data_IF_938799846667
#
_entry.id   IF_938799846667
#
_cell.length_a   1.000
_cell.length_b   1.000
_cell.length_c   1.000
_cell.angle_alpha   90.00
_cell.angle_beta   90.00
_cell.angle_gamma   90.00
#
_symmetry.space_group_name_H-M   'P 1'
#
loop_
_entity.id
_entity.type
_entity.pdbx_description
1 polymer ?
#
# COMPACT_ATOMS: atom_id res chain seq x y z
N UNK A 1 -9.02 6.14 15.30
CA UNK A 1 -9.10 4.79 15.08
C UNK A 1 -10.19 3.68 15.74
N UNK A 2 -10.79 3.00 14.71
CA UNK A 2 -11.36 2.13 15.57
C UNK A 2 -10.47 0.71 15.20
N UNK A 3 -11.60 -0.43 15.86
CA UNK A 3 -11.50 -1.56 15.73
C UNK A 3 -12.46 -2.72 14.68
N UNK A 4 -12.49 -3.48 13.84
CA UNK A 4 -13.23 -4.64 13.73
C UNK A 4 -12.80 -6.24 13.91
N UNK A 5 -13.79 -6.91 14.69
CA UNK A 5 -13.29 -8.47 14.63
C UNK A 5 -13.24 -9.07 13.35
N UNK A 6 -12.30 -9.91 13.04
CA UNK A 6 -12.26 -10.82 12.02
C UNK A 6 -11.87 -12.14 12.54
N UNK A 7 -12.35 -13.53 12.08
CA UNK A 7 -11.85 -14.96 13.28
C UNK A 7 -11.44 -14.30 14.52
N UNK A 8 -11.68 -13.57 15.26
CA UNK A 8 -11.41 -13.63 16.57
C UNK A 8 -10.36 -12.72 16.78
N UNK A 9 -9.51 -12.47 15.89
CA UNK A 9 -8.52 -10.87 15.33
C UNK A 9 -8.82 -9.34 15.23
N UNK A 10 -8.25 -8.87 16.15
CA UNK A 10 -8.77 -7.80 15.84
C UNK A 10 -8.44 -6.57 14.53
N UNK A 11 -8.75 -6.10 13.41
CA UNK A 11 -8.34 -5.41 12.26
C UNK A 11 -8.68 -4.01 12.62
N UNK A 12 -7.64 -3.00 13.04
CA UNK A 12 -7.43 -1.89 12.93
C UNK A 12 -8.09 -0.86 11.37
N UNK A 13 -8.75 -0.06 11.82
CA UNK A 13 -9.22 0.60 10.76
C UNK A 13 -9.14 2.24 11.04
N UNK A 14 -9.47 3.18 10.04
CA UNK A 14 -9.50 4.20 9.85
C UNK A 14 -10.94 4.72 8.98
N UNK A 15 -11.59 5.70 9.74
CA UNK A 15 -13.01 5.80 8.15
C UNK A 15 -12.66 7.29 8.75
N UNK A 16 -13.16 7.24 6.86
CA UNK A 16 -13.16 9.26 7.01
C UNK A 16 -13.77 9.95 5.65
N UNK A 17 -14.09 10.93 5.59
CA UNK A 17 -14.89 12.00 4.82
C UNK A 17 -16.48 11.41 4.52
N UNK A 18 -16.95 11.74 3.25
CA UNK A 18 -17.99 11.25 3.13
C UNK A 18 -18.75 11.09 1.26
N UNK A 19 -19.49 9.68 0.73
CA UNK A 19 -19.38 10.00 -0.66
C UNK A 19 -19.21 8.31 -1.24
N UNK A 20 -17.99 7.93 -2.27
CA UNK A 20 -18.35 7.01 -2.75
C UNK A 20 -17.23 6.46 -1.70
N UNK A 21 -17.53 4.79 -1.33
CA UNK A 21 -16.50 4.16 -0.37
C UNK A 21 -15.05 3.65 -1.37
N UNK A 22 -14.22 3.69 -0.34
CA UNK A 22 -13.02 3.68 -1.06
C UNK A 22 -12.40 2.75 -0.44
N UNK A 23 -11.98 1.48 -0.25
CA UNK A 23 -10.95 0.59 0.79
C UNK A 23 -9.88 0.93 0.47
N UNK A 24 -9.08 1.03 1.37
CA UNK A 24 -7.92 1.40 1.63
C UNK A 24 -6.57 0.72 1.92
N UNK A 25 -5.50 0.24 0.96
CA UNK A 25 -4.27 -0.44 2.12
C UNK A 25 -3.08 0.01 2.29
N UNK A 26 -2.35 -0.07 3.22
CA UNK A 26 -1.23 1.10 3.43
C UNK A 26 0.32 0.15 3.04
N UNK A 27 1.35 0.36 2.78
CA UNK A 27 2.46 -0.45 2.58
C UNK A 27 3.20 -0.80 3.99
N UNK A 28 4.09 -1.35 3.34
CA UNK A 28 5.01 -2.50 4.45
C UNK A 28 5.55 -1.49 5.73
N UNK A 29 5.46 -1.71 6.62
CA UNK A 29 6.10 -0.91 7.41
C UNK A 29 5.26 -0.06 8.19
N UNK A 30 4.05 0.35 7.40
CA UNK A 30 3.47 1.90 7.56
C UNK A 30 1.88 1.10 8.30
N UNK A 31 1.10 2.49 8.85
CA UNK A 31 -0.01 2.02 8.50
C UNK A 31 -1.27 2.87 8.15
N UNK A 32 -2.68 3.35 9.13
CA UNK A 32 -3.09 3.70 7.90
C UNK A 32 -3.27 5.26 7.80
N UNK A 33 -2.21 5.92 8.39
CA UNK A 33 -1.89 7.62 8.37
C UNK A 33 -1.14 7.82 6.92
N UNK A 34 -0.60 6.65 6.61
CA UNK A 34 0.05 6.59 4.71
C UNK A 34 -0.50 7.79 4.20
N UNK A 35 -2.17 7.34 4.21
CA UNK A 35 -2.79 7.72 3.23
C UNK A 35 -3.52 9.23 3.44
N UNK A 36 -3.13 9.95 4.49
CA UNK A 36 -3.19 11.31 5.16
C UNK A 36 -3.03 12.64 4.23
N UNK A 37 -1.80 12.50 3.87
CA UNK A 37 -1.30 13.36 2.29
C UNK A 37 -2.33 13.62 1.45
N UNK A 38 -2.48 12.16 1.09
CA UNK A 38 -3.35 12.16 0.22
C UNK A 38 -4.57 12.45 -0.10
N UNK A 39 -5.17 12.17 1.11
CA UNK A 39 -6.91 11.89 1.60
C UNK A 39 -6.87 13.84 1.40
N UNK A 40 -6.09 14.11 2.06
CA UNK A 40 -5.92 15.86 2.21
C UNK A 40 -6.13 16.55 0.72
N UNK A 41 -5.29 15.76 0.00
CA UNK A 41 -5.47 16.20 -1.73
C UNK A 41 -6.51 16.61 -2.31
N UNK A 42 -7.34 15.56 -2.12
CA UNK A 42 -8.54 15.23 -2.35
C UNK A 42 -9.51 16.57 -2.30
N UNK A 43 -10.08 16.83 -3.89
CA UNK A 43 -10.85 17.81 -4.05
C UNK A 43 -12.23 17.71 -4.09
N UNK A 44 -12.75 16.26 -4.31
CA UNK A 44 -13.58 15.62 -4.11
C UNK A 44 -13.91 15.13 -2.93
N UNK A 45 -15.21 14.86 -2.43
CA UNK A 45 -15.76 13.77 -1.11
C UNK A 45 -15.56 12.31 -1.46
N UNK A 46 -15.15 11.44 -0.57
CA UNK A 46 -14.90 10.27 -0.68
C UNK A 46 -15.04 10.15 0.57
N UNK A 47 -15.88 8.29 0.94
CA UNK A 47 -15.20 7.63 2.45
C UNK A 47 -14.04 6.88 2.20
N UNK A 48 -12.77 7.05 3.03
CA UNK A 48 -12.26 6.43 3.22
C UNK A 48 -12.05 5.23 4.48
N UNK A 49 -11.76 4.30 3.80
CA UNK A 49 -11.95 3.19 4.90
C UNK A 49 -10.27 2.94 4.57
N UNK A 50 -9.29 3.26 5.31
CA UNK A 50 -8.05 2.21 5.82
C UNK A 50 -8.25 1.40 6.69
N UNK A 51 -7.73 0.25 6.01
CA UNK A 51 -7.64 -1.30 6.83
C UNK A 51 -6.41 -1.36 7.14
N UNK A 52 -5.90 -1.64 8.39
CA UNK A 52 -4.36 -1.89 8.36
C UNK A 52 -4.36 -3.43 8.92
N UNK A 53 -2.81 -3.52 8.19
CA UNK A 53 -2.33 -5.16 7.86
C UNK A 53 -2.02 -5.76 9.85
N UNK A 54 -2.40 -6.70 9.69
CA UNK A 54 -1.57 -7.53 11.01
C UNK A 54 -0.16 -6.77 11.67
N UNK A 55 -0.60 -6.83 13.16
CA UNK A 55 0.23 -5.62 13.93
C UNK A 55 0.74 -4.53 13.14
N UNK A 56 0.13 -3.88 12.55
CA UNK A 56 0.09 -2.26 12.34
C UNK A 56 -1.14 -1.27 13.11
N UNK A 57 -1.11 -0.67 13.55
CA UNK A 57 -2.10 0.41 14.44
C UNK A 57 -2.67 -0.21 15.37
N UNK A 58 -3.70 -0.65 14.96
CA UNK A 58 -5.27 -1.50 16.34
C UNK A 58 -4.93 -2.69 15.88
N UNK A 59 -4.56 -2.92 14.78
CA UNK A 59 -4.65 -4.68 14.24
C UNK A 59 -3.82 -5.53 15.26
N UNK A 60 -4.40 -6.72 15.67
CA UNK A 60 -3.49 -7.73 16.44
C UNK A 60 -2.04 -8.00 15.70
N UNK A 61 -1.59 -8.54 16.57
CA UNK A 61 -0.44 -9.40 15.77
C UNK A 61 -0.19 -10.35 15.15
N UNK A 62 0.20 -10.73 14.10
CA UNK A 62 0.26 -11.94 13.52
C UNK A 62 0.99 -13.17 14.62
N UNK A 63 0.09 -14.22 14.51
CA UNK A 63 0.42 -15.31 15.16
C UNK A 63 1.62 -16.30 14.48
N UNK A 64 1.82 -15.98 13.58
CA UNK A 64 2.63 -16.98 12.26
C UNK A 64 2.72 -15.96 11.18
N UNK A 65 3.28 -16.77 9.49
CA UNK A 65 3.10 -15.97 8.53
C UNK A 65 2.08 -15.20 8.27
N UNK A 66 1.75 -14.09 8.00
CA UNK A 66 0.55 -13.37 7.66
C UNK A 66 -0.10 -13.86 6.11
N UNK A 67 -1.18 -14.56 6.05
CA UNK A 67 -1.83 -15.04 5.42
C UNK A 67 -2.67 -13.68 4.01
N UNK A 68 -1.97 -13.29 2.82
CA UNK A 68 -2.83 -12.53 2.35
C UNK A 68 -4.20 -12.64 2.06
N UNK A 69 -4.58 -13.99 1.49
CA UNK A 69 -6.17 -13.98 1.52
C UNK A 69 -7.02 -13.77 2.74
N UNK A 70 -6.72 -13.94 3.79
CA UNK A 70 -7.53 -13.68 5.28
C UNK A 70 -7.42 -12.27 5.37
N UNK A 71 -6.18 -11.14 5.26
CA UNK A 71 -6.07 -10.32 4.86
C UNK A 71 -7.22 -9.39 4.09
N UNK A 72 -7.17 -9.68 2.91
CA UNK A 72 -8.14 -9.21 2.03
C UNK A 72 -9.98 -9.82 2.27
N UNK A 73 -10.12 -10.94 2.55
CA UNK A 73 -11.31 -11.71 3.26
C UNK A 73 -11.99 -10.43 4.79
N UNK A 74 -11.12 -10.06 5.45
CA UNK A 74 -10.88 -9.19 6.23
C UNK A 74 -11.41 -7.93 6.66
N UNK A 75 -10.95 -7.69 5.72
CA UNK A 75 -11.42 -6.00 4.65
C UNK A 75 -12.37 -6.02 3.70
N UNK A 76 -13.04 -7.20 3.79
CA UNK A 76 -13.93 -7.30 2.54
C UNK A 76 -15.44 -7.21 3.52
N UNK A 77 -14.75 -8.08 4.69
CA UNK A 77 -16.05 -8.52 5.80
C UNK A 77 -15.95 -6.66 6.60
N UNK A 78 -15.10 -5.95 7.01
CA UNK A 78 -14.99 -4.89 6.91
C UNK A 78 -16.06 -4.23 6.40
N UNK A 79 -16.10 -4.29 5.26
CA UNK A 79 -16.50 -2.88 4.31
C UNK A 79 -18.07 -3.50 4.55
N UNK A 80 -18.21 -4.47 4.01
CA UNK A 80 -20.00 -4.86 4.32
C UNK A 80 -20.55 -5.20 5.94
N UNK A 81 -19.63 -4.61 6.77
CA UNK A 81 -19.93 -4.22 8.29
C UNK A 81 -20.42 -2.94 8.44
N UNK A 82 -19.74 -2.39 7.46
CA UNK A 82 -19.88 -0.95 7.55
C UNK A 82 -21.10 -0.52 6.34
N UNK A 83 -21.37 -1.38 5.91
CA UNK A 83 -22.57 -1.47 4.79
C UNK A 83 -22.30 -0.95 3.45
N UNK A 84 -20.96 -1.13 2.97
CA UNK A 84 -20.46 -0.88 1.94
C UNK A 84 -20.29 -2.23 1.25
N UNK A 85 -21.80 -2.83 0.25
CA UNK A 85 -21.71 -3.50 -0.72
C UNK A 85 -20.77 -3.93 -1.76
N UNK A 86 -20.34 -1.99 -2.27
CA UNK A 86 -19.47 -2.18 -3.61
C UNK A 86 -18.73 -1.33 -3.01
N UNK A 87 -17.32 -1.07 -3.62
CA UNK A 87 -16.60 0.16 -3.32
C UNK A 87 -15.22 -0.04 -4.19
N UNK A 88 -14.60 0.80 -4.31
CA UNK A 88 -13.33 0.97 -4.63
C UNK A 88 -12.40 0.84 -4.04
N UNK A 89 -11.02 0.59 -4.61
CA UNK A 89 -10.00 -0.54 -3.52
C UNK A 89 -8.57 0.42 -3.90
N UNK A 90 -7.83 0.96 -3.42
CA UNK A 90 -6.36 1.06 -3.54
C UNK A 90 -5.15 0.35 -2.62
N UNK A 91 -4.26 0.75 -2.78
CA UNK A 91 -2.92 0.11 -2.30
C UNK A 91 -1.87 0.97 -3.12
N UNK A 92 -0.88 0.88 -1.63
CA UNK A 92 0.12 1.30 -1.81
C UNK A 92 1.03 0.51 -1.83
N UNK A 93 2.33 -0.20 -2.35
CA UNK A 93 3.22 -0.98 -2.05
C UNK A 93 2.61 -2.37 -1.74
N UNK A 94 3.37 -3.01 -0.77
CA UNK A 94 2.30 -4.54 -0.18
C UNK A 94 0.75 -4.19 -0.68
N UNK A 95 -0.05 -2.59 0.07
CA UNK A 95 -0.90 -2.56 -0.03
C UNK A 95 -1.42 -2.48 -1.37
N UNK A 96 -0.87 -2.32 -2.32
CA UNK A 96 -1.24 -2.61 -4.15
C UNK A 96 -1.54 -3.91 -4.23
N UNK A 97 -0.23 -4.91 -3.79
CA UNK A 97 -0.56 -6.68 -3.81
C UNK A 97 -2.24 -6.72 -3.10
N UNK A 98 -2.15 -6.54 -1.60
CA UNK A 98 -3.70 -6.85 -1.49
C UNK A 98 -4.91 -6.23 -2.21
N UNK A 99 -4.80 -4.78 -2.31
CA UNK A 99 -5.85 -4.43 -3.65
C UNK A 99 -6.04 -5.11 -4.97
N UNK A 100 -4.74 -5.50 -5.50
CA UNK A 100 -5.16 -6.16 -6.95
C UNK A 100 -5.52 -7.95 -6.11
N UNK A 101 -5.24 -8.46 -5.41
CA UNK A 101 -5.69 -9.97 -4.62
C UNK A 101 -7.11 -9.32 -4.44
N UNK A 102 -7.73 -8.22 -3.63
CA UNK A 102 -8.96 -7.96 -3.32
C UNK A 102 -9.71 -7.98 -4.49
N UNK A 103 -9.83 -7.50 -5.42
CA UNK A 103 -9.76 -7.56 -7.15
C UNK A 103 -10.50 -8.58 -7.65
N UNK A 104 -9.27 -9.41 -7.50
CA UNK A 104 -9.20 -10.33 -8.29
C UNK A 104 -10.45 -11.98 -7.81
N UNK A 105 -10.10 -11.28 -6.04
CA UNK A 105 -11.05 -12.45 -5.57
C UNK A 105 -12.69 -11.74 -5.30
N UNK A 106 -12.83 -10.86 -5.50
CA UNK A 106 -14.16 -10.16 -4.77
C UNK A 106 -14.83 -9.19 -6.01
N UNK A 107 -14.56 -9.75 -7.43
CA UNK A 107 -15.14 -9.18 -8.80
C UNK A 107 -16.67 -8.34 -8.41
N UNK A 108 -17.37 -8.75 -7.51
CA UNK A 108 -18.79 -8.49 -7.72
C UNK A 108 -18.88 -7.46 -6.87
N UNK A 109 -18.01 -7.37 -5.75
CA UNK A 109 -17.96 -6.14 -4.64
C UNK A 109 -16.83 -5.22 -5.20
N UNK A 110 -15.87 -5.23 -5.85
CA UNK A 110 -14.91 -4.10 -6.48
C UNK A 110 -15.43 -3.10 -7.73
N UNK A 111 -15.59 -2.12 -7.38
CA UNK A 111 -16.23 -1.22 -8.86
C UNK A 111 -14.92 -1.19 -9.38
N UNK A 112 -13.55 -0.05 -8.81
CA UNK A 112 -12.30 -0.23 -9.93
C UNK A 112 -11.13 -0.85 -9.01
N UNK A 113 -10.02 -1.34 -9.20
CA UNK A 113 -8.74 -1.35 -8.24
C UNK A 113 -7.99 0.04 -8.85
N UNK A 114 -7.05 0.54 -7.63
CA UNK A 114 -5.46 1.23 -7.96
C UNK A 114 -4.61 0.43 -7.16
N UNK A 115 -3.69 0.23 -8.48
CA UNK A 115 -1.88 -0.29 -7.70
C UNK A 115 -1.67 0.65 -8.13
N UNK A 116 -0.57 1.35 -6.99
CA UNK A 116 0.51 2.35 -6.55
C UNK A 116 1.67 1.53 -6.89
N UNK A 117 2.93 1.70 -7.23
CA UNK A 117 4.32 0.61 -6.53
C UNK A 117 3.65 -0.39 -6.37
N UNK A 118 2.91 -1.09 -6.87
CA UNK A 118 2.70 -2.75 -6.77
C UNK A 118 3.52 -3.74 -7.45
N UNK A 119 3.64 -5.05 -7.23
CA UNK A 119 3.93 -5.91 -7.62
C UNK A 119 3.25 -7.12 -7.72
N UNK A 120 3.26 -8.59 -8.61
CA UNK A 120 2.68 -9.32 -8.73
C UNK A 120 3.75 -10.52 -8.08
N UNK A 121 4.85 -10.82 -8.44
CA UNK A 121 5.71 -11.28 -7.90
C UNK A 121 7.07 -10.86 -7.45
N UNK A 122 7.23 -11.37 -6.40
CA UNK A 122 8.65 -10.51 -5.79
C UNK A 122 10.06 -11.24 -6.01
N UNK A 123 10.79 -10.84 -7.10
CA UNK A 123 11.93 -11.20 -7.87
C UNK A 123 13.10 -11.45 -6.43
N UNK A 124 14.70 -11.78 -7.06
CA UNK A 124 15.67 -11.77 -6.32
C UNK A 124 16.14 -10.51 -5.84
N UNK A 125 16.16 -9.53 -6.66
CA UNK A 125 16.62 -8.22 -6.25
C UNK A 125 15.85 -7.86 -5.18
N UNK A 126 14.27 -7.93 -5.15
CA UNK A 126 13.30 -7.38 -4.13
C UNK A 126 13.52 -8.25 -2.73
N UNK A 127 13.58 -9.99 -2.87
CA UNK A 127 13.83 -10.46 -1.70
C UNK A 127 15.23 -9.78 -0.73
N UNK A 128 16.33 -9.50 -1.64
CA UNK A 128 17.21 -9.30 -0.98
C UNK A 128 17.27 -7.65 -0.64
N UNK A 129 16.56 -6.90 -0.87
CA UNK A 129 16.48 -5.51 -0.54
C UNK A 129 15.27 -5.86 1.02
N UNK A 130 14.52 -6.62 1.29
CA UNK A 130 13.56 -6.73 2.16
C UNK A 130 13.86 -7.24 3.23
N UNK A 131 14.73 -8.52 2.31
CA UNK A 131 15.52 -9.27 3.89
C UNK A 131 17.11 -7.69 4.47
N UNK A 132 17.39 -7.34 3.47
CA UNK A 132 18.12 -6.21 4.10
C UNK A 132 17.44 -5.03 4.86
N UNK A 133 16.12 -4.58 4.82
CA UNK A 133 15.03 -3.84 5.84
C UNK A 133 14.72 -4.38 7.15
N UNK A 134 14.90 -5.83 7.16
CA UNK A 134 14.56 -6.84 8.49
C UNK A 134 15.49 -6.37 8.97
N UNK A 135 17.05 -6.79 8.47
CA UNK A 135 18.25 -6.64 9.77
C UNK A 135 17.96 -5.17 9.81
N UNK A 136 18.09 -4.22 9.25
CA UNK A 136 18.23 -2.79 9.31
C UNK A 136 17.43 -2.45 10.56
N UNK A 137 15.88 -2.83 10.55
CA UNK A 137 14.74 -2.60 11.59
C UNK A 137 15.51 -3.04 12.87
N UNK A 138 16.33 -4.31 12.64
CA UNK A 138 16.16 -5.31 13.65
C UNK A 138 17.30 -4.65 14.67
N UNK A 139 18.52 -3.93 13.76
CA UNK A 139 19.58 -3.00 14.38
C UNK A 139 19.65 -1.81 15.12
N UNK A 140 18.59 -0.88 14.04
CA UNK A 140 18.14 0.64 14.52
C UNK A 140 17.34 0.96 13.54
N UNK A 141 15.75 1.02 14.06
CA UNK A 141 14.55 1.70 13.00
C UNK A 141 15.05 3.20 12.39
N UNK A 142 15.55 4.06 12.67
CA UNK A 142 16.81 5.29 12.86
C UNK A 142 16.83 4.93 11.15
N UNK A 143 18.22 3.53 11.35
CA UNK A 143 19.06 3.25 10.45
C UNK A 143 18.31 3.11 9.10
N UNK A 144 16.98 2.27 9.26
CA UNK A 144 16.44 1.89 8.57
C UNK A 144 16.00 3.22 7.55
N UNK A 145 15.30 4.00 8.27
CA UNK A 145 14.49 5.29 7.61
C UNK A 145 15.37 6.44 6.90
N UNK A 146 16.90 6.01 7.29
CA UNK A 146 17.78 6.64 6.88
C UNK A 146 17.59 5.83 5.44
N UNK A 147 18.49 5.40 5.01
CA UNK A 147 18.25 4.03 3.90
C UNK A 147 17.17 4.37 3.42
N UNK A 148 15.67 4.35 3.47
CA UNK A 148 14.77 4.69 3.16
C UNK A 148 14.57 5.74 2.33
N UNK A 149 15.09 6.68 3.13
CA UNK A 149 14.93 8.11 2.45
C UNK A 149 16.03 8.35 1.25
N UNK A 150 17.17 7.83 1.69
CA UNK A 150 18.04 7.69 0.31
C UNK A 150 17.96 6.85 -0.43
N UNK A 151 17.12 5.90 -0.66
CA UNK A 151 16.94 4.85 -1.92
C UNK A 151 15.76 4.79 -2.34
N UNK A 152 14.22 5.45 -1.48
CA UNK A 152 13.09 5.57 -1.68
C UNK A 152 12.34 6.41 -2.38
N UNK A 153 13.55 7.94 -2.27
CA UNK A 153 13.01 8.81 -3.06
C UNK A 153 13.55 9.05 -3.98
N UNK A 154 12.95 10.16 -4.88
CA UNK A 154 13.47 10.59 -6.40
C UNK A 154 15.03 11.64 -5.74
N UNK A 155 16.07 11.53 -6.83
CA UNK A 155 17.52 12.76 -5.54
C UNK A 155 16.75 13.93 -5.87
N UNK A 156 15.95 14.56 -6.45
CA UNK A 156 15.89 15.81 -6.09
C UNK A 156 14.70 16.00 -4.70
N UNK A 157 14.21 15.37 -4.40
CA UNK A 157 13.15 15.16 -2.99
C UNK A 157 14.22 14.47 -1.91
N UNK A 158 15.47 13.69 -2.05
CA UNK A 158 16.67 13.66 -1.26
C UNK A 158 17.20 14.38 -1.01
N UNK A 159 17.61 15.59 -2.13
CA UNK A 159 18.47 17.07 -2.15
C UNK A 159 17.75 18.05 -0.98
N UNK A 160 16.36 18.08 -1.55
CA UNK A 160 15.38 18.69 -0.62
C UNK A 160 15.69 18.12 1.00
N UNK A 161 15.33 16.83 1.42
CA UNK A 161 15.55 16.63 2.68
C UNK A 161 17.11 16.06 3.54
N UNK A 162 18.00 16.72 2.77
CA UNK A 162 19.44 16.72 3.02
C UNK A 162 19.42 17.28 4.76
N UNK A 163 19.21 18.59 4.49
CA UNK A 163 19.42 19.11 5.61
C UNK A 163 18.73 18.44 6.96
N UNK A 164 17.91 18.08 6.53
CA UNK A 164 16.97 17.59 8.04
C UNK A 164 17.05 15.77 7.88
N UNK A 165 17.83 15.26 6.99
CA UNK A 165 17.99 13.92 7.31
C UNK A 165 18.30 12.92 8.64
N UNK A 166 18.68 13.95 9.49
CA UNK A 166 18.75 13.25 10.93
C UNK A 166 17.15 13.38 11.45
N UNK A 167 16.93 14.37 11.96
CA UNK A 167 15.37 14.71 12.19
C UNK A 167 14.29 13.62 11.04
N UNK A 168 14.46 13.74 10.40
CA UNK A 168 13.30 13.03 9.53
C UNK A 168 13.27 11.14 9.66
N UNK A 169 14.54 10.76 9.71
CA UNK A 169 15.09 9.30 10.39
C UNK A 169 14.29 8.76 11.47
N UNK A 170 14.66 9.74 12.91
CA UNK A 170 14.77 9.86 13.53
C UNK A 170 12.85 9.74 14.45
N UNK A 171 12.51 10.97 14.00
CA UNK A 171 10.61 10.97 13.89
C UNK A 171 10.17 9.67 13.06
N UNK A 172 10.56 8.89 11.73
CA UNK A 172 10.02 7.90 11.18
C UNK A 172 10.45 7.01 11.87
N UNK A 173 11.44 6.79 12.56
CA UNK A 173 11.57 5.74 13.49
C UNK A 173 10.18 4.91 14.54
N UNK A 174 10.36 6.41 15.09
CA UNK A 174 8.39 6.40 15.80
C UNK A 174 7.70 5.53 15.06
N UNK A 175 7.85 5.25 13.93
CA UNK A 175 6.15 5.14 13.36
C UNK A 175 6.16 4.05 12.42
N UNK A 176 7.68 3.16 12.67
CA UNK A 176 7.98 1.82 12.32
C UNK A 176 6.82 0.94 12.90
N UNK A 177 5.93 0.25 12.30
CA UNK A 177 4.94 -0.43 12.69
C UNK A 177 5.48 -2.12 13.56
N UNK A 178 4.73 -2.70 15.21
CA UNK A 178 5.16 -3.55 15.19
C UNK A 178 5.27 -5.01 14.39
N UNK A 179 4.49 -4.98 13.78
CA UNK A 179 4.57 -6.15 12.85
C UNK A 179 5.32 -5.85 11.42
N UNK A 180 6.40 -5.01 11.55
CA UNK A 180 7.25 -4.50 10.15
C UNK A 180 7.45 -5.76 9.60
N UNK A 181 8.60 -6.88 10.59
CA UNK A 181 8.76 -8.17 10.40
C UNK A 181 8.48 -9.03 9.53
N UNK A 182 6.81 -9.13 9.96
CA UNK A 182 5.59 -9.94 9.57
C UNK A 182 5.18 -9.79 7.91
N UNK A 183 5.32 -8.11 7.87
CA UNK A 183 4.91 -7.68 6.46
C UNK A 183 5.85 -8.17 5.43
N UNK A 184 7.43 -7.92 5.61
CA UNK A 184 8.90 -8.09 5.46
C UNK A 184 8.82 -9.41 4.75
N UNK A 185 8.42 -9.97 5.92
CA UNK A 185 8.24 -11.94 5.46
C UNK A 185 7.21 -11.93 4.33
N UNK A 186 5.72 -11.32 4.26
CA UNK A 186 5.39 -11.52 3.43
C UNK A 186 5.63 -11.30 2.11
N UNK A 187 6.23 -9.93 2.02
CA UNK A 187 6.81 -9.08 0.79
C UNK A 187 8.00 -9.90 0.15
N UNK A 188 8.84 -11.06 1.16
CA UNK A 188 9.59 -11.70 0.59
C UNK A 188 9.07 -13.10 -0.31
N UNK A 189 7.83 -13.62 -0.10
CA UNK A 189 6.57 -14.46 -0.91
C UNK A 189 6.01 -14.08 -1.74
N UNK A 190 5.69 -12.61 -1.67
CA UNK A 190 4.13 -12.21 -2.64
C UNK A 190 4.46 -12.87 -4.04
N UNK A 191 3.21 -13.54 -4.63
CA UNK A 191 2.96 -14.30 -5.59
C UNK A 191 1.70 -14.36 -6.07
N UNK A 192 0.89 -13.20 -6.91
CA UNK A 192 -0.53 -13.40 -7.45
C UNK A 192 -0.41 -13.34 -8.61
N UNK A 193 0.93 -14.11 -9.20
CA UNK A 193 0.83 -13.81 -10.84
C UNK A 193 -0.42 -14.20 -11.90
N UNK A 194 -1.51 -15.67 -10.99
CA UNK A 194 -2.22 -15.93 -11.42
C UNK A 194 -3.51 -15.40 -11.41
N UNK A 195 -3.40 -14.45 -10.29
CA UNK A 195 -4.82 -13.47 -10.02
C UNK A 195 -4.84 -12.53 -10.94
N UNK A 196 -3.61 -12.03 -11.70
CA UNK A 196 -3.90 -10.06 -12.08
C UNK A 196 -4.82 -10.72 -13.41
N UNK A 197 -4.72 -11.72 -14.05
CA UNK A 197 -5.73 -12.36 -15.18
C UNK A 197 -7.27 -12.40 -14.96
N UNK A 198 -7.28 -12.02 -13.92
CA UNK A 198 -9.40 -12.65 -12.96
C UNK A 198 -9.76 -11.27 -13.05
N UNK A 199 -8.24 -10.19 -12.56
CA UNK A 199 -9.05 -8.90 -12.65
C UNK A 199 -9.94 -7.96 -13.51
N UNK A 200 -11.40 -8.15 -13.61
CA UNK A 200 -12.65 -7.76 -14.94
C UNK A 200 -12.55 -6.54 -14.47
N UNK A 201 -13.05 -5.70 -13.34
CA UNK A 201 -12.86 -4.23 -12.68
C UNK A 201 -11.93 -3.20 -13.70
N UNK A 202 -12.44 -2.08 -14.09
CA UNK A 202 -11.06 -1.09 -14.28
C UNK A 202 -9.95 -1.08 -13.20
N UNK A 203 -8.82 -0.50 -14.12
CA UNK A 203 -7.77 -1.22 -12.88
C UNK A 203 -6.84 0.28 -13.78
N UNK A 204 -6.45 0.89 -12.45
CA UNK A 204 -5.26 2.11 -12.52
C UNK A 204 -3.87 1.12 -12.04
N UNK A 205 -3.01 1.66 -12.89
CA UNK A 205 -1.57 1.21 -12.18
C UNK A 205 -0.48 2.44 -12.09
N UNK A 206 -0.13 2.16 -10.87
CA UNK A 206 0.53 3.50 -11.23
C UNK A 206 2.32 2.89 -10.57
N UNK A 207 3.09 3.51 -10.97
CA UNK A 207 4.66 3.51 -10.51
C UNK A 207 5.30 4.53 -10.51
N UNK A 208 6.43 4.74 -9.73
CA UNK A 208 7.58 5.74 -9.98
C UNK A 208 8.56 5.27 -11.01
N UNK A 209 9.16 6.33 -11.66
CA UNK A 209 10.17 6.64 -12.53
C UNK A 209 11.80 5.98 -11.90
N UNK A 210 11.74 6.61 -11.07
CA UNK A 210 12.53 6.22 -10.16
C UNK A 210 12.98 5.59 -8.64
N UNK A 211 11.84 4.48 -8.88
CA UNK A 211 11.40 3.88 -8.14
C UNK A 211 13.22 2.28 -7.97
N UNK A 212 13.70 2.61 -6.97
CA UNK A 212 14.37 1.57 -7.04
C UNK A 212 14.13 0.50 -5.84
N UNK A 213 13.04 0.34 -5.38
CA UNK A 213 12.36 -1.34 -4.72
C UNK A 213 11.61 -1.76 -5.15
N UNK A 214 10.43 -1.56 -6.25
CA UNK A 214 9.63 -2.12 -7.04
C UNK A 214 10.07 -1.28 -8.11
N UNK A 215 10.44 -2.09 -9.26
CA UNK A 215 11.29 -1.28 -10.26
C UNK A 215 9.76 -1.10 -11.37
N UNK A 216 9.93 0.01 -11.51
CA UNK A 216 8.79 0.77 -12.38
C UNK A 216 7.95 -0.56 -13.48
N UNK A 217 9.12 -1.61 -14.22
CA UNK A 217 8.82 -2.51 -15.07
C UNK A 217 7.90 -3.74 -14.68
N UNK A 218 7.44 -3.25 -12.92
CA UNK A 218 6.69 -4.33 -12.08
C UNK A 218 5.14 -3.27 -12.06
N UNK A 219 5.27 -2.44 -12.54
CA UNK A 219 3.98 -1.69 -12.94
C UNK A 219 3.50 -1.65 -14.19
N UNK A 220 4.48 -1.52 -15.51
CA UNK A 220 4.61 -2.45 -16.96
C UNK A 220 4.32 -3.89 -17.02
N UNK A 221 4.50 -4.60 -16.28
CA UNK A 221 4.02 -5.99 -16.31
C UNK A 221 2.50 -6.06 -15.81
N UNK A 222 1.88 -5.73 -14.65
CA UNK A 222 0.66 -5.47 -14.36
C UNK A 222 -0.25 -4.86 -15.21
N UNK A 223 0.14 -3.79 -15.85
CA UNK A 223 -0.74 -3.36 -16.97
C UNK A 223 -1.20 -4.36 -18.35
N UNK A 224 0.23 -4.60 -18.41
CA UNK A 224 -0.03 -5.74 -19.57
C UNK A 224 -0.58 -7.04 -19.33
N UNK A 225 -0.86 -7.22 -18.26
CA UNK A 225 -1.80 -9.04 -17.67
C UNK A 225 -3.10 -8.76 -17.44
N UNK A 226 -3.43 -7.14 -17.21
CA UNK A 226 -4.83 -6.79 -16.56
C UNK A 226 -5.02 -6.06 -17.50
N UNK A 227 -6.42 -6.54 -18.20
CA UNK A 227 -6.96 -6.08 -19.95
C UNK A 227 -7.61 -4.81 -19.98
N UNK A 228 -8.02 -4.47 -18.60
CA UNK A 228 -8.60 -2.96 -18.23
C UNK A 228 -7.97 -1.80 -17.73
N UNK A 229 -6.45 -1.99 -17.48
CA UNK A 229 -5.65 -1.33 -17.32
C UNK A 229 -5.64 -0.28 -18.05
N UNK A 230 -5.25 1.23 -17.11
CA UNK A 230 -4.28 1.94 -17.45
C UNK A 230 -2.94 2.47 -16.50
N UNK A 231 -2.08 2.77 -17.73
CA UNK A 231 -0.95 2.69 -17.17
C UNK A 231 -0.10 3.94 -16.63
N UNK A 232 0.17 4.54 -15.36
CA UNK A 232 0.63 5.86 -15.22
C UNK A 232 1.98 6.10 -14.73
N UNK A 233 2.91 6.41 -15.41
CA UNK A 233 4.36 6.87 -14.62
C UNK A 233 4.29 8.11 -13.75
N UNK A 234 5.26 8.39 -12.56
CA UNK A 234 5.09 9.42 -12.25
C UNK A 234 6.59 9.87 -12.05
N UNK A 235 7.30 10.98 -11.62
CA UNK A 235 8.55 11.29 -11.77
C UNK A 235 8.76 11.14 -10.34
N UNK A 236 8.69 10.40 -9.69
CA UNK A 236 9.08 10.23 -8.08
C UNK A 236 9.57 8.63 -8.04
N UNK A 237 10.31 8.50 -7.03
CA UNK A 237 10.54 6.88 -6.15
C UNK A 237 9.31 6.76 -5.64
N UNK A 238 10.13 5.20 -4.97
CA UNK A 238 8.77 4.36 -4.33
C UNK A 238 8.40 5.29 -3.29
N UNK A 239 8.57 5.94 -2.19
CA UNK A 239 7.82 7.19 -1.50
C UNK A 239 7.42 7.60 -2.14
N UNK A 240 6.86 7.76 -3.72
CA UNK A 240 5.61 8.84 -3.83
C UNK A 240 4.49 9.40 -3.47
N UNK A 241 4.14 8.76 -2.42
CA UNK A 241 3.12 8.58 -1.56
C UNK A 241 2.96 10.46 -0.48
N UNK A 242 4.75 10.52 -0.30
CA UNK A 242 5.10 11.87 -0.02
C UNK A 242 5.80 12.47 -0.73
N UNK A 243 5.71 12.19 -1.80
CA UNK A 243 6.12 13.03 -2.89
C UNK A 243 5.14 13.80 -3.89
N UNK A 244 4.19 13.05 -3.96
CA UNK A 244 3.32 13.81 -5.66
C UNK A 244 1.67 13.53 -4.84
N UNK A 245 1.50 13.41 -3.54
CA UNK A 245 -0.05 13.40 -2.81
C UNK A 245 -1.07 14.17 -3.57
N UNK A 246 -0.52 15.01 -4.39
CA UNK A 246 -1.63 15.49 -4.71
C UNK A 246 -2.29 14.79 -6.32
N UNK A 247 -0.89 14.60 -7.37
CA UNK A 247 -1.22 14.02 -8.69
C UNK A 247 -1.44 12.58 -8.31
N UNK A 248 -1.56 12.10 -6.86
CA UNK A 248 -2.05 10.64 -6.58
C UNK A 248 -3.65 11.07 -6.72
N UNK A 249 -3.95 11.89 -5.43
CA UNK A 249 -4.91 12.18 -5.15
C UNK A 249 -6.15 11.99 -6.20
N UNK A 250 -5.67 13.29 -7.70
CA UNK A 250 -6.19 13.77 -9.04
C UNK A 250 -6.59 12.20 -9.94
N UNK A 251 -5.64 11.51 -9.58
CA UNK A 251 -5.69 10.19 -10.24
C UNK A 251 -6.49 9.63 -9.56
N UNK A 252 -6.39 9.06 -8.80
CA UNK A 252 -7.10 7.91 -7.75
C UNK A 252 -8.83 8.65 -8.06
N UNK A 253 -9.23 10.06 -7.76
CA UNK A 253 -10.52 10.14 -8.36
C UNK A 253 -11.04 10.27 -9.68
N UNK A 254 -9.85 10.62 -10.79
CA UNK A 254 -10.73 10.48 -11.84
C UNK A 254 -10.78 8.95 -12.10
N UNK A 255 -10.16 8.29 -11.61
CA UNK A 255 -10.69 7.14 -11.85
C UNK A 255 -11.51 6.17 -10.94
N UNK A 256 -12.06 6.93 -9.84
CA UNK A 256 -13.20 6.54 -9.22
C UNK A 256 -14.45 7.02 -9.68
N UNK A 257 -14.52 8.20 -10.72
CA UNK A 257 -15.57 8.77 -11.08
C UNK A 257 -16.21 9.80 -10.40
#
# INVERSE_FOLDING_TARGET
MSVFEFRGKNIGYTIDGSGPPILAFHGTTQAANAWDQVKASCTEQRTWVVCEFPGSGESAMPEGPIDLDDVVAGAVELMGSLGFSQFHVVGYSLGAVAALKTASLYQTHVLTVTSLCGWSQSDARMRVTFDLWRRLIAIDPALFLRYAVADGYAVSTIEMLEPMIDTVATMGSAVVQPGSDAHLELDLRVDIESDLGRISCPCLVMGGRDDRWVDFSKSVHIAAQVKTSRLVELPAGHLVIGELPGDIACEIIAHTG
#
